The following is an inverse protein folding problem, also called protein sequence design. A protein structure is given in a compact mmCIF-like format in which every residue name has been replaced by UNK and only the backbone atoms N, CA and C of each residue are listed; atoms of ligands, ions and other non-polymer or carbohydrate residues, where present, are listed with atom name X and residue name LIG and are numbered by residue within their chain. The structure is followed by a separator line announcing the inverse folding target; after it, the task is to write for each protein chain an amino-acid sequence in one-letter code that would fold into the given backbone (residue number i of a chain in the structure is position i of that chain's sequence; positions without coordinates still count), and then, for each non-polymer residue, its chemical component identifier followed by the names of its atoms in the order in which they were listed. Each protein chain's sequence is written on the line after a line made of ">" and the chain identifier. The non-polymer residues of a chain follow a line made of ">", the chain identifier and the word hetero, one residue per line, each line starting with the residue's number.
data_IF_159244389423
#
_entry.id   IF_159244389423
#
_cell.length_a   1.000
_cell.length_b   1.000
_cell.length_c   1.000
_cell.angle_alpha   90.00
_cell.angle_beta   90.00
_cell.angle_gamma   90.00
#
_symmetry.space_group_name_H-M   'P 1'
#
loop_
_entity.id
_entity.type
_entity.pdbx_description
1 polymer ?
#
# COMPACT_ATOMS: atom_id res chain seq x y z
N UNK A 1 30.07 14.19 -1.23
CA UNK A 1 30.93 14.26 -2.55
C UNK A 1 30.66 12.83 -3.06
N UNK A 2 30.15 13.07 -4.73
CA UNK A 2 30.31 11.70 -5.42
C UNK A 2 31.77 11.73 -5.59
N UNK A 3 32.17 10.50 -5.06
CA UNK A 3 33.34 9.86 -4.92
C UNK A 3 33.36 8.88 -6.77
N UNK A 4 34.43 10.22 -7.45
CA UNK A 4 34.40 9.73 -8.84
C UNK A 4 35.49 8.84 -9.13
N UNK A 5 35.16 7.46 -8.79
CA UNK A 5 36.21 6.78 -9.15
C UNK A 5 35.69 5.08 -9.41
N UNK A 6 34.37 5.32 -10.25
CA UNK A 6 33.76 3.92 -10.54
C UNK A 6 34.70 3.20 -11.45
N UNK A 7 35.16 2.11 -11.07
CA UNK A 7 36.01 1.10 -11.88
C UNK A 7 35.41 0.42 -11.95
N UNK A 8 34.26 -0.46 -11.39
CA UNK A 8 33.05 -1.33 -11.30
C UNK A 8 31.61 -1.11 -12.73
N UNK A 9 31.73 -1.06 -13.15
CA UNK A 9 30.20 -0.74 -13.71
C UNK A 9 29.10 -2.10 -13.86
N UNK A 10 27.78 -1.74 -13.96
CA UNK A 10 26.92 -3.04 -13.42
C UNK A 10 26.86 -2.81 -14.64
N UNK A 11 26.17 -4.19 -15.19
CA UNK A 11 25.22 -4.58 -16.53
C UNK A 11 24.16 -4.72 -16.50
N UNK A 12 23.30 -4.82 -17.39
CA UNK A 12 22.25 -5.19 -17.65
C UNK A 12 21.67 -6.60 -17.02
N UNK A 13 20.99 -7.02 -15.81
CA UNK A 13 20.92 -8.43 -15.79
C UNK A 13 21.51 -8.49 -14.28
N UNK A 14 22.58 -7.68 -13.99
CA UNK A 14 22.90 -7.74 -12.26
C UNK A 14 21.72 -7.60 -11.51
N UNK A 15 22.29 -7.96 -10.18
CA UNK A 15 21.71 -8.42 -9.08
C UNK A 15 22.19 -7.66 -8.10
N UNK A 16 21.65 -6.33 -7.45
CA UNK A 16 22.18 -5.73 -6.34
C UNK A 16 21.00 -5.71 -5.09
N UNK A 17 21.62 -5.58 -4.48
CA UNK A 17 20.97 -5.78 -2.90
C UNK A 17 20.84 -4.66 -1.86
N UNK A 18 20.08 -3.37 -1.66
CA UNK A 18 19.59 -2.53 -1.16
C UNK A 18 20.85 -3.08 0.20
N UNK A 19 21.39 -1.98 0.54
CA UNK A 19 22.42 -2.89 1.73
C UNK A 19 22.44 -1.66 2.92
N UNK A 20 22.22 -0.50 2.81
CA UNK A 20 21.68 0.59 3.75
C UNK A 20 21.03 2.02 2.62
N UNK A 21 20.52 2.86 3.97
CA UNK A 21 19.84 4.39 3.11
C UNK A 21 20.69 5.31 4.10
N UNK A 22 20.64 6.31 3.73
CA UNK A 22 20.71 7.43 4.71
C UNK A 22 20.27 8.72 4.06
N UNK A 23 19.92 9.23 5.10
CA UNK A 23 18.63 10.70 5.12
C UNK A 23 19.11 11.56 5.10
N UNK A 24 19.77 12.64 3.74
CA UNK A 24 20.07 13.85 3.23
C UNK A 24 18.99 15.29 3.38
N UNK A 25 18.27 15.53 4.90
CA UNK A 25 17.21 16.37 4.58
C UNK A 25 17.58 17.53 3.88
N UNK A 26 18.96 18.28 3.40
CA UNK A 26 19.58 19.52 3.05
C UNK A 26 19.53 19.40 1.88
N UNK A 27 19.51 17.87 0.55
CA UNK A 27 19.23 17.78 -0.42
C UNK A 27 17.55 17.98 -0.77
N UNK A 28 17.85 18.97 -1.84
CA UNK A 28 16.22 19.62 -2.20
C UNK A 28 16.11 18.58 -3.28
N UNK A 29 16.87 17.48 -4.36
CA UNK A 29 16.67 16.83 -5.26
C UNK A 29 15.82 14.94 -4.55
N UNK A 30 16.77 14.61 -3.85
CA UNK A 30 17.20 13.72 -3.51
C UNK A 30 17.37 13.41 -1.96
N UNK A 31 16.23 13.68 -1.10
CA UNK A 31 16.75 13.34 0.11
C UNK A 31 16.73 11.91 0.61
N UNK A 32 16.71 10.63 -0.43
CA UNK A 32 17.30 9.55 0.57
C UNK A 32 17.84 8.97 -0.31
N UNK A 33 19.26 8.62 -0.05
CA UNK A 33 20.24 8.00 -0.45
C UNK A 33 20.23 5.93 -0.58
N UNK A 34 20.35 5.72 -1.35
CA UNK A 34 20.35 4.20 -0.97
C UNK A 34 21.44 3.64 -1.65
N UNK A 35 22.40 2.83 -0.67
CA UNK A 35 23.46 2.13 -0.70
C UNK A 35 22.94 0.55 -1.27
N UNK A 36 23.45 0.17 -2.62
CA UNK A 36 23.38 -0.99 -3.43
C UNK A 36 24.52 -1.74 -3.17
N UNK A 37 24.48 -3.15 -3.47
CA UNK A 37 25.85 -3.49 -2.67
C UNK A 37 25.72 -5.26 -4.21
N UNK A 38 26.12 -5.34 -4.98
CA UNK A 38 26.68 -6.10 -5.99
C UNK A 38 27.44 -7.33 -5.36
N UNK A 39 28.27 -7.15 -4.48
CA UNK A 39 29.79 -8.08 -3.73
C UNK A 39 29.54 -7.00 -3.13
N UNK A 40 30.63 -7.54 -1.86
CA UNK A 40 31.50 -7.14 -0.58
C UNK A 40 32.25 -6.14 -0.91
N UNK A 41 32.49 -5.96 -2.20
CA UNK A 41 33.71 -5.49 -3.08
C UNK A 41 33.21 -3.90 -4.23
N UNK A 42 31.88 -4.52 -4.62
CA UNK A 42 31.24 -3.62 -5.64
C UNK A 42 29.93 -3.12 -4.31
N UNK A 43 30.20 -1.61 -3.86
CA UNK A 43 28.92 -1.17 -3.44
C UNK A 43 29.00 0.58 -3.71
N UNK A 44 28.08 0.85 -4.20
CA UNK A 44 27.70 2.28 -4.61
C UNK A 44 26.16 3.04 -3.76
N UNK A 45 26.55 4.05 -3.51
CA UNK A 45 25.40 5.01 -3.43
C UNK A 45 24.61 5.70 -4.50
N UNK A 46 23.17 5.78 -4.42
CA UNK A 46 22.20 6.19 -5.36
C UNK A 46 21.49 7.04 -5.01
N UNK A 47 20.92 7.70 -5.68
CA UNK A 47 19.33 9.08 -5.42
C UNK A 47 18.60 7.42 -5.61
N UNK A 48 17.38 7.53 -4.70
CA UNK A 48 16.44 6.91 -4.47
C UNK A 48 15.25 7.27 -5.91
N UNK A 49 15.68 8.27 -6.61
CA UNK A 49 14.86 8.56 -7.55
C UNK A 49 15.29 7.95 -8.95
N UNK A 50 16.85 7.77 -9.29
CA UNK A 50 17.44 7.10 -9.73
C UNK A 50 17.55 5.24 -9.88
N UNK A 51 17.31 5.08 -8.23
CA UNK A 51 17.20 3.68 -8.69
C UNK A 51 16.11 3.22 -8.79
N UNK A 52 15.03 4.09 -8.68
CA UNK A 52 13.61 3.63 -9.42
C UNK A 52 13.66 3.27 -10.34
N UNK A 53 14.55 4.11 -11.51
CA UNK A 53 14.52 3.99 -12.99
C UNK A 53 15.32 3.10 -13.37
N UNK A 54 16.06 2.63 -12.89
CA UNK A 54 17.48 2.50 -13.08
C UNK A 54 17.35 0.78 -12.91
N UNK A 55 16.41 -0.20 -11.59
CA UNK A 55 16.51 -1.29 -11.11
C UNK A 55 15.05 -1.77 -11.33
N UNK A 56 14.50 -2.23 -11.15
CA UNK A 56 13.43 -3.49 -11.12
C UNK A 56 13.58 -4.21 -10.05
N UNK A 57 12.71 -4.12 -8.76
CA UNK A 57 12.57 -5.59 -8.04
C UNK A 57 12.30 -6.47 -8.21
N UNK A 58 13.30 -7.79 -8.03
CA UNK A 58 13.35 -9.15 -8.44
C UNK A 58 11.91 -9.67 -7.50
N UNK A 59 11.89 -9.25 -6.16
CA UNK A 59 10.45 -10.25 -5.63
C UNK A 59 9.45 -9.80 -6.25
N UNK A 60 8.39 -10.77 -5.85
CA UNK A 60 6.72 -10.73 -6.12
C UNK A 60 6.17 -9.20 -5.39
N UNK A 61 6.54 -9.60 -3.89
CA UNK A 61 6.02 -8.04 -3.27
C UNK A 61 6.22 -6.49 -4.35
N UNK A 62 7.61 -6.33 -4.01
CA UNK A 62 8.26 -5.59 -4.82
C UNK A 62 7.65 -4.82 -6.50
N UNK A 63 7.76 -5.85 -7.01
CA UNK A 63 7.26 -6.12 -8.38
C UNK A 63 5.96 -5.82 -8.31
N UNK A 64 4.88 -5.95 -6.90
CA UNK A 64 3.46 -5.52 -7.23
C UNK A 64 3.43 -4.40 -6.69
N UNK A 65 3.80 -3.69 -5.43
CA UNK A 65 4.26 -2.11 -5.66
C UNK A 65 4.48 -1.65 -6.91
N UNK A 66 5.68 -2.00 -7.74
CA UNK A 66 5.90 -0.98 -8.34
C UNK A 66 5.35 -1.63 -9.64
N UNK A 67 4.55 -1.97 -9.85
CA UNK A 67 3.56 -1.81 -10.90
C UNK A 67 2.49 -0.91 -10.16
N UNK A 68 1.70 -1.02 -9.32
CA UNK A 68 1.10 0.01 -8.52
C UNK A 68 1.13 1.55 -8.86
N UNK A 69 2.90 1.24 -8.13
CA UNK A 69 3.24 3.03 -8.15
C UNK A 69 3.28 3.57 -9.60
N UNK A 70 3.58 2.80 -10.58
CA UNK A 70 4.29 3.33 -12.11
C UNK A 70 2.66 3.94 -12.46
N UNK A 71 3.24 5.03 -13.55
CA UNK A 71 2.63 5.85 -14.43
C UNK A 71 1.51 5.19 -15.74
N UNK A 72 1.93 3.82 -15.49
CA UNK A 72 1.45 3.30 -16.57
C UNK A 72 0.13 2.24 -15.49
N UNK A 73 0.43 2.48 -14.30
CA UNK A 73 -0.82 1.33 -13.60
C UNK A 73 -1.92 2.29 -13.80
N UNK A 74 -1.71 3.95 -13.88
CA UNK A 74 -2.90 4.86 -14.16
C UNK A 74 -4.15 4.75 -14.98
N UNK A 75 -3.12 4.23 -16.30
CA UNK A 75 -3.94 3.76 -17.37
C UNK A 75 -4.98 2.28 -17.34
N UNK A 76 -4.35 1.49 -16.64
CA UNK A 76 -4.92 0.14 -16.01
C UNK A 76 -6.63 0.54 -15.26
N UNK A 77 -5.64 1.61 -14.09
CA UNK A 77 -7.24 1.49 -13.72
C UNK A 77 -8.09 2.74 -14.39
N UNK A 78 -7.90 3.57 -15.24
CA UNK A 78 -9.11 4.35 -15.66
C UNK A 78 -9.43 3.37 -16.33
N UNK A 79 -8.66 2.27 -17.30
CA UNK A 79 -9.85 1.19 -18.12
C UNK A 79 -10.95 0.21 -17.18
N UNK A 80 -10.05 -0.05 -16.40
CA UNK A 80 -11.00 -0.73 -15.46
C UNK A 80 -12.03 -0.26 -14.98
N UNK A 81 -12.27 1.23 -14.51
CA UNK A 81 -13.18 1.94 -13.70
C UNK A 81 -13.92 2.26 -15.09
N UNK A 82 -13.61 2.36 -16.00
CA UNK A 82 -14.67 2.46 -17.31
C UNK A 82 -15.11 1.32 -17.90
N UNK A 83 -14.89 0.31 -17.40
CA UNK A 83 -15.65 -1.72 -17.79
C UNK A 83 -16.10 -1.70 -16.70
N UNK A 84 -15.97 -1.41 -15.49
CA UNK A 84 -16.66 -1.15 -14.12
C UNK A 84 -18.02 -0.69 -14.49
N UNK A 85 -17.87 1.11 -14.54
CA UNK A 85 -19.01 2.22 -15.42
C UNK A 85 -19.96 1.63 -15.77
N UNK A 86 -19.53 0.63 -17.31
CA UNK A 86 -20.52 0.37 -18.37
C UNK A 86 -21.18 -0.92 -17.73
N UNK A 87 -20.35 -1.50 -17.11
CA UNK A 87 -21.20 -2.69 -16.79
C UNK A 87 -22.36 -3.01 -15.09
N UNK A 88 -22.07 -1.59 -14.62
CA UNK A 88 -22.58 -0.79 -13.58
C UNK A 88 -23.97 -0.23 -14.60
N UNK A 89 -23.44 0.54 -15.02
CA UNK A 89 -24.44 1.64 -16.02
C UNK A 89 -25.82 0.49 -17.07
N UNK A 90 -25.17 -0.86 -17.37
CA UNK A 90 -26.09 -1.61 -18.33
C UNK A 90 -26.78 -2.22 -17.06
N UNK A 91 -26.58 -2.44 -15.65
CA UNK A 91 -27.57 -3.18 -14.65
C UNK A 91 -28.43 -2.08 -14.34
N UNK A 92 -28.54 -0.65 -13.69
CA UNK A 92 -29.31 0.01 -14.42
C UNK A 92 -30.28 0.40 -14.73
N UNK A 93 -29.43 0.43 -16.32
CA UNK A 93 -30.52 0.23 -17.41
C UNK A 93 -31.89 -0.82 -17.02
N UNK A 94 -31.03 -1.90 -16.89
CA UNK A 94 -31.97 -3.45 -16.55
C UNK A 94 -33.21 -3.36 -15.09
N UNK A 95 -33.32 -2.68 -14.63
CA UNK A 95 -34.12 -2.46 -13.29
C UNK A 95 -33.66 -3.37 -12.15
N UNK A 96 -32.68 -3.96 -12.62
CA UNK A 96 -31.97 -5.68 -12.03
C UNK A 96 -31.11 -4.87 -10.54
N UNK A 97 -31.48 -3.37 -9.89
CA UNK A 97 -30.65 -3.10 -8.75
C UNK A 97 -31.69 -3.06 -7.98
N UNK A 98 -31.62 -3.86 -7.11
CA UNK A 98 -32.02 -3.60 -5.34
C UNK A 98 -30.98 -3.12 -5.00
N UNK A 99 -31.21 -1.78 -4.44
CA UNK A 99 -29.95 -1.07 -3.60
C UNK A 99 -30.11 -1.90 -1.51
N UNK A 100 -29.50 -2.55 -1.19
CA UNK A 100 -29.51 -3.30 -0.44
C UNK A 100 -28.18 -2.37 0.61
N UNK A 101 -29.13 -2.42 1.96
CA UNK A 101 -28.34 -1.40 2.64
C UNK A 101 -27.57 -2.49 3.47
N UNK A 102 -26.55 -1.89 4.22
CA UNK A 102 -25.75 -1.92 5.73
C UNK A 102 -27.04 -2.85 6.61
N UNK A 103 -27.77 -2.65 6.59
CA UNK A 103 -28.98 -3.36 8.06
C UNK A 103 -29.80 -4.40 6.90
N UNK A 104 -29.33 -4.74 5.79
CA UNK A 104 -30.41 -6.20 5.33
C UNK A 104 -29.27 -7.06 4.88
N UNK A 105 -28.31 -7.59 5.57
CA UNK A 105 -27.82 -8.16 5.63
C UNK A 105 -26.87 -8.74 7.21
N UNK A 106 -27.12 -9.91 7.57
CA UNK A 106 -27.08 -10.03 9.07
C UNK A 106 -25.70 -11.11 9.00
N UNK A 107 -24.80 -9.96 9.07
CA UNK A 107 -23.36 -9.97 9.27
C UNK A 107 -22.90 -9.07 9.85
N UNK A 108 -22.10 -9.24 10.63
CA UNK A 108 -20.76 -8.40 11.18
C UNK A 108 -19.40 -7.69 10.66
N UNK A 109 -19.25 -8.84 9.67
CA UNK A 109 -17.93 -9.19 9.42
C UNK A 109 -17.61 -7.50 8.06
N UNK A 110 -18.93 -6.86 7.47
CA UNK A 110 -18.51 -5.38 6.86
C UNK A 110 -18.24 -4.70 7.91
N UNK A 111 -19.00 -4.66 9.00
CA UNK A 111 -18.21 -3.58 9.82
C UNK A 111 -16.78 -3.88 10.08
N UNK A 112 -16.84 -4.70 10.65
CA UNK A 112 -15.37 -5.12 11.42
C UNK A 112 -14.54 -4.74 10.36
N UNK A 113 -14.69 -4.71 8.99
CA UNK A 113 -13.74 -4.53 7.72
C UNK A 113 -13.28 -3.27 7.70
N UNK A 114 -14.43 -2.39 8.12
CA UNK A 114 -14.25 -1.04 8.14
C UNK A 114 -13.44 -0.25 9.22
N UNK A 115 -13.82 -1.04 10.81
CA UNK A 115 -12.84 -0.69 11.56
C UNK A 115 -11.19 -1.77 11.07
N UNK A 116 -11.30 -2.64 10.66
CA UNK A 116 -9.72 -3.11 10.95
C UNK A 116 -8.61 -2.43 9.86
N UNK A 117 -9.86 -1.78 8.75
CA UNK A 117 -8.88 -0.29 7.51
C UNK A 117 -8.48 0.91 8.54
N UNK A 118 -9.74 1.47 9.59
CA UNK A 118 -9.10 2.53 10.68
C UNK A 118 -8.13 2.19 10.84
N UNK A 119 -8.05 1.04 11.75
CA UNK A 119 -6.98 1.04 12.71
C UNK A 119 -5.57 0.62 11.80
N UNK A 120 -5.38 0.32 10.23
CA UNK A 120 -4.50 0.00 10.11
C UNK A 120 -3.79 1.08 9.62
N UNK A 121 -5.08 2.07 9.10
CA UNK A 121 -4.46 3.81 8.53
C UNK A 121 -3.66 3.97 10.35
N UNK A 122 -4.09 4.17 11.11
CA UNK A 122 -3.67 4.85 11.86
C UNK A 122 -2.47 4.29 12.70
N UNK A 123 -2.73 2.93 11.79
CA UNK A 123 -0.93 2.12 12.76
C UNK A 123 0.12 2.84 11.59
N UNK A 124 -0.75 2.70 10.30
CA UNK A 124 0.73 3.08 9.28
C UNK A 124 0.84 4.61 9.48
N UNK A 125 0.32 5.40 9.96
CA UNK A 125 0.71 6.99 10.36
C UNK A 125 1.26 6.73 10.92
N UNK A 126 0.69 6.41 12.69
CA UNK A 126 1.73 6.16 13.51
C UNK A 126 3.03 5.93 13.31
N UNK A 127 3.55 4.90 12.62
CA UNK A 127 4.69 4.23 11.98
C UNK A 127 5.56 5.25 11.45
N UNK A 128 4.67 5.95 10.12
CA UNK A 128 5.49 6.93 9.58
C UNK A 128 6.29 8.75 10.39
N UNK A 129 5.16 8.46 11.53
CA UNK A 129 5.41 9.93 12.22
C UNK A 129 6.38 9.99 13.37
N UNK A 130 6.64 8.19 13.74
CA UNK A 130 7.34 8.05 15.31
C UNK A 130 8.74 7.34 15.04
N UNK A 131 8.27 6.14 14.03
CA UNK A 131 9.55 5.41 13.64
C UNK A 131 9.69 5.48 11.95
N UNK A 132 9.69 6.44 11.39
CA UNK A 132 10.09 6.87 9.75
C UNK A 132 11.01 5.35 9.36
N UNK A 133 12.16 5.39 10.27
CA UNK A 133 13.20 4.22 9.76
C UNK A 133 12.94 2.60 9.49
N UNK A 134 12.08 2.32 10.51
CA UNK A 134 11.26 0.94 10.12
C UNK A 134 10.39 0.58 9.03
N UNK A 135 9.69 2.04 8.12
CA UNK A 135 8.93 1.73 7.26
C UNK A 135 9.59 1.80 6.28
N UNK A 136 11.04 2.90 6.48
CA UNK A 136 11.96 2.93 5.14
C UNK A 136 12.85 1.35 4.75
N UNK A 137 13.00 0.86 6.16
CA UNK A 137 13.22 -0.62 6.08
C UNK A 137 12.91 -1.44 5.21
N UNK A 138 11.56 -1.34 5.64
CA UNK A 138 10.41 -2.43 5.14
C UNK A 138 10.00 -1.97 3.56
N UNK A 139 10.03 -0.84 3.27
CA UNK A 139 9.82 -0.64 2.06
C UNK A 139 10.80 -0.91 1.28
N UNK A 140 12.54 -1.04 1.47
CA UNK A 140 13.51 -1.56 0.89
C UNK A 140 13.45 -3.21 0.64
N UNK A 141 12.88 -3.68 1.64
CA UNK A 141 12.86 -5.04 2.19
C UNK A 141 12.02 -5.87 2.71
N UNK A 142 11.03 -6.00 1.86
CA UNK A 142 9.34 -6.20 2.36
C UNK A 142 9.37 -7.41 3.01
N UNK A 143 8.70 -7.62 3.49
CA UNK A 143 8.06 -8.89 4.17
C UNK A 143 6.40 -8.88 5.03
N UNK A 144 6.23 -10.21 4.38
CA UNK A 144 4.55 -10.64 5.31
C UNK A 144 4.78 -11.27 6.18
N UNK A 145 5.77 -11.59 6.53
CA UNK A 145 5.96 -11.70 7.79
C UNK A 145 6.25 -11.54 9.39
N UNK A 146 4.93 -11.38 10.13
CA UNK A 146 4.84 -10.43 11.15
C UNK A 146 5.78 -10.60 12.45
N UNK A 147 6.73 -12.08 12.29
CA UNK A 147 7.61 -12.44 13.54
C UNK A 147 8.91 -12.24 13.53
N UNK A 148 9.20 -11.44 12.66
CA UNK A 148 10.81 -11.00 12.40
C UNK A 148 11.25 -9.50 11.99
N UNK A 149 10.36 -8.87 12.89
CA UNK A 149 10.40 -7.17 12.53
C UNK A 149 9.86 -6.61 13.83
N UNK A 150 9.98 -5.16 13.68
CA UNK A 150 9.58 -4.38 14.73
C UNK A 150 8.48 -4.38 15.21
N UNK A 151 8.23 -4.33 16.28
CA UNK A 151 6.72 -4.63 16.98
C UNK A 151 5.46 -3.64 16.44
N UNK A 152 6.06 -2.47 16.14
CA UNK A 152 5.09 -1.32 15.35
C UNK A 152 4.58 -2.43 14.14
N UNK A 153 5.96 -2.71 13.30
CA UNK A 153 5.72 -2.93 11.54
C UNK A 153 4.60 -4.40 12.09
N UNK A 154 4.80 -5.25 12.89
CA UNK A 154 4.50 -6.62 13.51
C UNK A 154 2.84 -6.42 13.59
N UNK A 155 2.54 -5.40 14.43
CA UNK A 155 1.00 -5.40 14.64
C UNK A 155 0.41 -4.81 13.39
N UNK A 156 1.36 -3.66 12.66
CA UNK A 156 0.50 -3.62 10.88
C UNK A 156 0.51 -4.51 9.95
N UNK A 157 1.50 -5.63 10.06
CA UNK A 157 1.18 -6.73 9.09
C UNK A 157 0.64 -7.43 9.67
N UNK A 158 -0.07 -7.77 10.81
CA UNK A 158 -1.07 -8.61 11.37
C UNK A 158 -2.48 -7.97 11.11
N UNK A 159 -2.45 -6.31 11.29
CA UNK A 159 -3.77 -6.44 10.88
C UNK A 159 -4.22 -6.21 9.46
N UNK A 160 -3.25 -6.09 8.47
CA UNK A 160 -3.16 -6.54 6.87
C UNK A 160 -3.65 -7.78 6.88
N UNK A 161 -3.42 -8.95 7.83
CA UNK A 161 -3.80 -10.80 7.74
C UNK A 161 -4.75 -10.17 8.08
N UNK A 162 -5.42 -9.41 9.21
CA UNK A 162 -6.59 -9.84 9.61
C UNK A 162 -7.73 -8.81 8.66
N UNK A 163 -7.42 -8.24 7.99
CA UNK A 163 -8.04 -6.92 7.20
C UNK A 163 -8.46 -8.33 5.48
N UNK A 164 -7.49 -8.96 5.49
CA UNK A 164 -7.03 -10.31 4.19
C UNK A 164 -8.45 -11.10 4.65
N UNK A 165 -8.50 -11.69 6.06
CA UNK A 165 -9.18 -13.04 6.00
C UNK A 165 -10.54 -12.44 6.37
N UNK A 166 -11.20 -11.01 6.96
CA UNK A 166 -12.19 -10.93 6.87
C UNK A 166 -12.38 -10.32 5.96
N UNK A 167 -11.84 -9.93 5.00
CA UNK A 167 -12.49 -9.47 3.20
C UNK A 167 -13.06 -10.52 2.58
N UNK A 168 -12.17 -11.41 2.86
CA UNK A 168 -12.70 -13.31 2.18
C UNK A 168 -13.82 -13.52 3.03
N UNK A 169 -14.14 -13.40 4.15
CA UNK A 169 -15.39 -13.88 5.15
C UNK A 169 -16.76 -13.04 4.32
N UNK A 170 -16.56 -11.70 4.04
CA UNK A 170 -17.41 -10.67 3.69
C UNK A 170 -17.53 -11.21 2.12
N UNK A 171 -16.46 -11.57 1.32
CA UNK A 171 -17.31 -12.16 0.20
C UNK A 171 -18.04 -13.50 0.47
N UNK A 172 -17.33 -14.41 1.02
CA UNK A 172 -18.42 -15.77 0.98
C UNK A 172 -19.98 -15.42 1.39
N UNK A 173 -19.92 -14.72 2.62
CA UNK A 173 -21.20 -14.19 2.83
C UNK A 173 -21.69 -13.04 1.59
N UNK A 174 -21.70 -12.11 1.60
CA UNK A 174 -22.34 -11.53 0.68
C UNK A 174 -22.61 -12.15 -0.90
N UNK A 175 -21.86 -13.34 -1.16
CA UNK A 175 -22.44 -14.29 -2.77
C UNK A 175 -23.37 -15.38 -1.67
N UNK A 176 -23.68 -15.45 -0.72
CA UNK A 176 -24.28 -16.29 0.06
C UNK A 176 -25.71 -15.88 0.13
N UNK A 177 -25.76 -14.57 0.35
CA UNK A 177 -26.98 -14.31 1.11
C UNK A 177 -27.33 -13.10 -0.19
N UNK A 178 -26.82 -12.44 -0.98
CA UNK A 178 -27.20 -11.81 -2.39
C UNK A 178 -26.62 -11.94 -3.80
N UNK A 179 -27.89 -12.08 -4.51
CA UNK A 179 -27.44 -11.89 -5.82
C UNK A 179 -26.30 -10.84 -6.30
N UNK A 180 -25.56 -11.79 -7.57
CA UNK A 180 -24.33 -11.87 -7.31
C UNK A 180 -24.16 -9.66 -8.06
N UNK A 181 -24.84 -9.14 -8.67
CA UNK A 181 -25.25 -7.99 -8.93
C UNK A 181 -25.09 -7.27 -7.94
N UNK A 182 -26.00 -7.56 -7.14
CA UNK A 182 -26.44 -6.68 -5.54
C UNK A 182 -24.93 -6.91 -4.50
N UNK A 183 -24.70 -7.95 -4.58
CA UNK A 183 -23.57 -8.02 -4.12
C UNK A 183 -22.33 -7.25 -4.38
N UNK A 184 -21.97 -7.10 -5.72
CA UNK A 184 -21.01 -6.24 -6.37
C UNK A 184 -21.39 -5.23 -6.38
N UNK A 185 -22.80 -4.82 -5.96
CA UNK A 185 -23.00 -2.93 -5.49
C UNK A 185 -22.38 -2.81 -4.16
N UNK A 186 -23.04 -3.89 -3.20
CA UNK A 186 -22.65 -3.59 -1.45
C UNK A 186 -20.98 -3.65 -1.75
N UNK A 187 -20.85 -4.30 -2.33
CA UNK A 187 -18.89 -4.08 -2.13
C UNK A 187 -18.35 -2.84 -2.61
N UNK A 188 -18.82 -2.50 -4.00
CA UNK A 188 -18.60 -0.64 -4.33
C UNK A 188 -18.69 0.53 -3.04
N UNK A 189 -20.04 0.06 -2.42
CA UNK A 189 -20.43 0.63 -1.37
C UNK A 189 -19.81 1.24 -0.08
N UNK A 190 -18.97 -0.79 0.46
CA UNK A 190 -18.53 -0.80 1.21
C UNK A 190 -17.31 -0.66 1.00
N UNK A 191 -16.22 -0.57 -0.07
CA UNK A 191 -15.22 0.22 -0.56
C UNK A 191 -14.97 1.31 -0.60
N UNK A 192 -16.12 2.32 -0.80
CA UNK A 192 -16.09 3.49 -0.62
C UNK A 192 -15.89 3.71 0.76
N UNK A 193 -16.76 3.39 1.46
CA UNK A 193 -16.55 3.16 3.34
C UNK A 193 -15.26 3.10 3.79
N UNK A 194 -14.70 2.05 3.42
CA UNK A 194 -13.01 1.85 3.68
C UNK A 194 -11.88 3.16 3.17
N UNK A 195 -12.83 3.65 1.70
CA UNK A 195 -11.73 4.23 1.24
C UNK A 195 -11.91 5.64 2.25
N UNK A 196 -13.01 6.15 2.79
CA UNK A 196 -13.06 7.46 3.30
C UNK A 196 -12.61 7.56 5.04
N UNK A 197 -12.69 5.63 5.40
CA UNK A 197 -12.15 5.81 6.73
C UNK A 197 -10.58 5.67 6.76
N UNK A 198 -10.29 5.52 5.65
CA UNK A 198 -8.41 5.63 5.51
C UNK A 198 -8.33 6.72 5.19
N UNK A 199 -8.97 7.80 4.42
CA UNK A 199 -8.90 9.09 4.18
C UNK A 199 -8.71 9.99 5.54
N UNK A 200 -9.92 9.34 6.17
CA UNK A 200 -10.62 9.92 7.65
C UNK A 200 -9.40 9.92 8.48
N UNK A 201 -8.91 8.60 8.79
CA UNK A 201 -7.85 8.54 9.53
C UNK A 201 -6.70 9.30 9.56
N UNK A 202 -6.27 9.28 8.59
CA UNK A 202 -4.86 9.80 8.68
C UNK A 202 -4.52 11.21 8.41
N UNK A 203 -5.42 11.95 8.38
CA UNK A 203 -5.04 13.26 9.01
C UNK A 203 -5.39 14.05 10.57
N UNK A 204 -6.18 12.74 10.98
CA UNK A 204 -6.70 12.89 12.25
C UNK A 204 -5.20 13.19 13.06
N UNK A 205 -4.67 11.70 12.89
CA UNK A 205 -3.31 11.77 13.41
C UNK A 205 -2.18 12.93 13.44
N UNK A 206 -2.21 13.79 12.89
CA UNK A 206 -1.69 15.25 12.49
C UNK A 206 -2.10 16.37 13.30
N UNK A 207 -3.35 16.43 13.38
CA UNK A 207 -4.12 17.23 14.13
C UNK A 207 -3.95 16.67 15.81
N UNK A 208 -3.61 16.35 16.02
CA UNK A 208 -3.37 15.88 17.55
C UNK A 208 -1.94 15.52 17.98
N UNK A 209 -0.65 15.78 17.19
CA UNK A 209 0.30 16.04 17.71
C UNK A 209 0.58 17.62 17.24
N UNK A 210 0.35 18.46 16.88
CA UNK A 210 0.44 19.81 17.04
C UNK A 210 -0.14 20.52 18.09
N UNK A 211 0.35 20.47 19.60
CA UNK A 211 0.91 21.25 20.55
C UNK A 211 1.40 22.12 20.56
N UNK A 212 0.89 23.61 20.28
CA UNK A 212 1.36 24.73 20.21
C UNK A 212 2.53 24.98 21.05
N UNK A 213 3.98 24.55 20.75
CA UNK A 213 4.90 24.88 21.84
C UNK A 213 4.74 26.39 21.86
N UNK A 214 4.20 26.99 22.92
CA UNK A 214 4.50 28.38 23.57
C UNK A 214 5.47 28.61 24.35
#
# INVERSE_FOLDING_TARGET
>A
LPVKDCYNTLYRGDRVVVAEFAIHSADSVDSVWVKLAHSQEIQGWIGEREMMQAFVPTDSISQFIYLFSDTHASYFVIIFALFVGAWVFRLFRRKQLKIVYFNDIDSVYPLLLCLLMAFSATVYETMQVFVPETWEHFYFNPTLSPFKVPFILSVFLLSIWLFIIVLLAVLDDLFRQLTPAAAVFYLLGLASCCIFCYFFFIPVSYTHLTLPTT
#
